data_IF_109269196665
#
_entry.id   IF_109269196665
#
_cell.length_a   1.000
_cell.length_b   1.000
_cell.length_c   1.000
_cell.angle_alpha   90.00
_cell.angle_beta   90.00
_cell.angle_gamma   90.00
#
_symmetry.space_group_name_H-M   'P 1'
#
loop_
_entity.id
_entity.type
_entity.pdbx_description
1 polymer ?
#
# COMPACT_ATOMS: atom_id res chain seq x y z
N UNK A 1 18.13 -12.26 -17.10
CA UNK A 1 17.23 -12.43 -17.11
C UNK A 1 15.99 -12.83 -18.90
N UNK A 2 17.03 -12.13 -19.70
CA UNK A 2 15.99 -12.63 -21.22
C UNK A 2 16.45 -14.02 -21.24
N UNK A 3 14.63 -14.46 -21.84
CA UNK A 3 14.51 -15.50 -21.90
C UNK A 3 13.84 -16.45 -20.80
N UNK A 4 13.11 -15.81 -19.76
CA UNK A 4 12.20 -16.51 -18.71
C UNK A 4 10.95 -15.74 -19.16
N UNK A 5 9.96 -16.77 -19.65
CA UNK A 5 8.46 -15.64 -19.81
C UNK A 5 7.94 -15.37 -18.64
N UNK A 6 7.69 -13.86 -19.12
CA UNK A 6 6.77 -13.08 -18.23
C UNK A 6 7.76 -12.37 -16.79
N UNK A 7 9.36 -12.34 -17.07
CA UNK A 7 10.45 -11.55 -16.11
C UNK A 7 10.44 -10.12 -16.63
N UNK A 8 10.46 -9.26 -15.70
CA UNK A 8 10.08 -8.45 -15.86
C UNK A 8 11.92 -7.55 -15.17
N UNK A 9 12.72 -6.58 -16.18
CA UNK A 9 13.64 -5.71 -15.37
C UNK A 9 13.27 -4.22 -15.40
N UNK A 10 13.77 -3.60 -14.56
CA UNK A 10 13.90 -2.03 -14.74
C UNK A 10 14.90 -1.56 -13.54
N UNK A 11 15.15 -0.25 -13.92
CA UNK A 11 15.63 0.57 -13.17
C UNK A 11 14.59 2.22 -12.92
N UNK A 12 14.79 2.90 -11.72
CA UNK A 12 13.70 3.54 -11.76
C UNK A 12 14.52 4.95 -10.41
N UNK A 13 14.39 5.90 -10.09
CA UNK A 13 14.72 6.81 -9.60
C UNK A 13 13.37 6.77 -8.61
N UNK A 14 13.55 7.24 -6.47
CA UNK A 14 12.63 7.24 -5.74
C UNK A 14 12.95 8.21 -5.28
N UNK A 15 12.14 9.70 -5.56
CA UNK A 15 13.22 10.52 -4.95
C UNK A 15 12.33 10.50 -3.11
N UNK A 16 11.35 9.63 -3.05
CA UNK A 16 11.07 9.52 -1.65
C UNK A 16 11.64 8.64 -0.77
N UNK A 17 13.08 7.72 -1.28
CA UNK A 17 13.32 6.98 -0.61
C UNK A 17 14.71 7.36 -0.06
N UNK A 18 14.79 7.71 1.09
CA UNK A 18 16.48 8.53 1.93
C UNK A 18 16.04 10.18 1.53
N UNK A 19 17.71 10.64 2.14
CA UNK A 19 17.39 11.81 2.29
C UNK A 19 17.59 12.56 0.52
N UNK A 20 18.03 11.90 -0.06
CA UNK A 20 18.77 12.13 -1.79
C UNK A 20 17.69 11.35 -2.87
N UNK A 21 16.67 10.65 -2.32
CA UNK A 21 16.01 9.32 -3.05
C UNK A 21 17.22 8.57 -3.12
N UNK A 22 16.42 7.84 -3.86
CA UNK A 22 17.42 6.59 -4.20
C UNK A 22 17.30 5.77 -5.95
N UNK A 23 18.83 5.65 -6.32
CA UNK A 23 18.37 4.40 -7.67
C UNK A 23 18.32 3.06 -7.49
N UNK A 24 17.40 2.28 -7.73
CA UNK A 24 16.83 1.32 -7.21
C UNK A 24 16.89 0.04 -8.74
N UNK A 25 17.35 -0.75 -8.65
CA UNK A 25 17.53 -1.88 -10.17
C UNK A 25 16.37 -2.84 -9.51
N UNK A 26 15.05 -2.92 -9.90
CA UNK A 26 14.07 -4.12 -9.89
C UNK A 26 14.02 -5.48 -10.77
N UNK A 27 14.16 -6.30 -10.42
CA UNK A 27 13.86 -7.82 -10.79
C UNK A 27 12.68 -8.19 -10.79
N UNK A 28 11.99 -8.40 -11.59
CA UNK A 28 10.59 -9.66 -10.96
C UNK A 28 10.78 -11.14 -11.80
N UNK A 29 10.42 -12.18 -10.92
CA UNK A 29 10.26 -13.09 -12.29
C UNK A 29 9.05 -13.94 -11.67
N UNK A 30 8.47 -14.51 -12.41
CA UNK A 30 7.20 -15.08 -12.12
C UNK A 30 7.13 -16.81 -10.94
N UNK A 31 6.98 -17.18 -10.14
CA UNK A 31 6.99 -17.78 -9.47
C UNK A 31 5.81 -18.93 -10.29
N UNK A 32 6.25 -20.08 -10.77
CA UNK A 32 4.69 -21.03 -11.25
C UNK A 32 4.87 -22.18 -10.51
N UNK A 33 3.86 -23.40 -10.06
CA UNK A 33 3.98 -24.18 -9.83
C UNK A 33 4.00 -25.31 -10.47
N UNK A 34 4.01 -26.45 -10.52
CA UNK A 34 4.45 -28.00 -10.54
C UNK A 34 3.47 -28.13 -12.03
N UNK A 35 2.30 -27.38 -12.40
CA UNK A 35 1.67 -27.16 -13.10
C UNK A 35 1.81 -26.26 -13.97
N UNK A 36 2.66 -25.58 -13.91
CA UNK A 36 2.73 -24.20 -14.94
C UNK A 36 1.74 -22.71 -14.49
N UNK A 37 1.13 -22.97 -13.00
CA UNK A 37 0.39 -21.91 -12.75
C UNK A 37 1.28 -21.14 -12.45
N UNK A 38 1.17 -19.78 -12.45
CA UNK A 38 1.26 -18.35 -11.87
C UNK A 38 0.74 -18.60 -9.97
N UNK A 39 1.86 -18.40 -9.45
CA UNK A 39 1.60 -18.63 -8.01
C UNK A 39 2.33 -17.95 -6.92
N UNK A 40 3.11 -16.80 -7.68
CA UNK A 40 3.76 -15.73 -7.37
C UNK A 40 4.63 -14.87 -8.02
N UNK A 41 5.24 -14.39 -7.68
CA UNK A 41 6.30 -13.36 -8.50
C UNK A 41 7.48 -13.58 -7.21
N UNK A 42 9.11 -13.52 -7.44
CA UNK A 42 9.93 -13.77 -6.59
C UNK A 42 10.56 -12.11 -7.13
N UNK A 43 10.80 -11.14 -6.40
CA UNK A 43 11.08 -9.44 -6.77
C UNK A 43 12.47 -9.70 -5.66
N UNK A 44 13.20 -8.90 -6.71
CA UNK A 44 14.79 -8.79 -6.43
C UNK A 44 14.93 -7.25 -6.53
N UNK A 45 14.78 -6.29 -5.17
CA UNK A 45 15.50 -4.79 -5.16
C UNK A 45 16.72 -4.72 -4.80
N UNK A 46 17.65 -4.25 -5.58
CA UNK A 46 18.88 -3.51 -5.12
C UNK A 46 19.29 -2.10 -5.74
N UNK A 47 19.71 -1.79 -4.41
CA UNK A 47 20.38 0.07 -4.50
C UNK A 47 21.32 0.52 -5.28
N UNK A 48 21.33 0.99 -6.55
CA UNK A 48 22.06 1.01 -7.26
C UNK A 48 22.12 2.52 -7.47
N UNK A 49 22.31 3.82 -5.99
CA UNK A 49 22.94 4.60 -5.75
C UNK A 49 24.34 4.93 -5.91
N UNK A 50 24.94 4.33 -5.95
CA UNK A 50 26.36 4.85 -5.41
C UNK A 50 27.19 4.21 -6.95
N UNK A 51 26.54 3.26 -8.01
CA UNK A 51 26.48 3.09 -8.99
C UNK A 51 25.93 4.30 -10.24
N UNK A 52 24.97 5.14 -9.97
CA UNK A 52 24.83 6.03 -10.55
C UNK A 52 24.89 7.32 -10.04
N UNK A 53 25.63 7.98 -8.73
CA UNK A 53 26.19 8.43 -8.05
C UNK A 53 27.43 9.33 -8.95
N UNK A 54 28.26 8.92 -9.58
CA UNK A 54 29.10 9.41 -10.71
C UNK A 54 29.17 9.88 -12.01
N UNK A 55 27.47 9.49 -11.98
CA UNK A 55 27.37 10.08 -13.36
C UNK A 55 26.04 11.52 -13.19
N UNK A 56 26.44 12.71 -12.45
CA UNK A 56 26.34 13.98 -13.07
C UNK A 56 24.72 14.28 -12.46
N UNK A 57 25.18 15.16 -11.19
CA UNK A 57 23.79 16.11 -10.77
C UNK A 57 23.78 17.17 -12.10
N UNK A 58 23.05 17.15 -13.07
CA UNK A 58 22.33 18.17 -13.53
C UNK A 58 20.93 18.23 -14.31
N UNK A 59 20.00 18.72 -14.25
CA UNK A 59 18.92 19.09 -15.29
C UNK A 59 17.91 18.01 -15.66
N UNK A 60 16.87 18.74 -15.71
CA UNK A 60 15.49 18.41 -16.39
C UNK A 60 15.47 18.23 -17.97
N UNK A 61 14.52 17.83 -18.71
CA UNK A 61 14.48 17.62 -19.53
C UNK A 61 14.19 16.70 -20.35
N UNK A 62 12.46 16.09 -20.73
CA UNK A 62 12.51 15.43 -22.26
C UNK A 62 12.99 15.76 -23.44
N UNK A 63 12.73 15.22 -24.77
CA UNK A 63 12.93 13.49 -24.99
C UNK A 63 13.79 14.13 -26.24
N UNK A 64 15.45 13.37 -26.38
CA UNK A 64 15.80 13.32 -27.87
C UNK A 64 16.46 12.18 -28.40
N UNK A 65 16.48 11.68 -29.22
CA UNK A 65 16.90 10.29 -29.99
C UNK A 65 17.93 10.51 -30.62
N UNK A 66 18.52 9.79 -30.62
CA UNK A 66 20.06 9.40 -31.82
C UNK A 66 20.92 9.27 -30.74
N UNK A 67 22.28 8.32 -31.06
CA UNK A 67 22.92 7.16 -32.22
C UNK A 67 23.16 6.39 -31.61
N UNK A 68 23.07 5.00 -32.64
CA UNK A 68 23.73 3.44 -32.91
C UNK A 68 24.41 3.05 -32.22
N UNK A 69 24.63 1.37 -31.67
CA UNK A 69 25.40 0.82 -32.06
C UNK A 69 24.99 -0.75 -32.68
N UNK A 70 25.26 -1.37 -32.82
CA UNK A 70 24.81 -2.27 -34.86
C UNK A 70 24.09 -3.09 -34.97
N UNK A 71 23.63 -3.33 -35.70
CA UNK A 71 22.92 -4.18 -36.64
C UNK A 71 21.86 -5.87 -35.84
N UNK A 72 20.78 -5.61 -35.28
CA UNK A 72 20.05 -6.71 -35.03
C UNK A 72 18.51 -6.95 -35.92
N UNK A 73 18.66 -7.54 -36.80
CA UNK A 73 17.45 -7.58 -37.44
C UNK A 73 16.24 -7.08 -36.77
N UNK A 74 15.14 -6.47 -37.24
CA UNK A 74 13.98 -6.07 -36.64
C UNK A 74 13.14 -7.35 -36.61
N UNK A 75 12.82 -8.17 -35.57
CA UNK A 75 11.83 -8.72 -36.08
C UNK A 75 10.33 -8.20 -35.51
N UNK A 76 9.42 -7.96 -36.91
CA UNK A 76 8.22 -7.18 -37.00
C UNK A 76 7.30 -7.67 -35.60
N UNK A 77 6.99 -7.08 -34.64
CA UNK A 77 5.82 -7.77 -33.78
C UNK A 77 5.19 -7.98 -34.11
N UNK A 78 4.36 -9.34 -33.17
CA UNK A 78 3.07 -9.71 -33.56
C UNK A 78 2.21 -8.76 -33.75
N UNK A 79 1.30 -9.45 -34.39
CA UNK A 79 -0.50 -8.17 -33.97
C UNK A 79 -0.77 -8.86 -32.84
N UNK A 80 -1.25 -7.87 -32.02
CA UNK A 80 -2.34 -7.85 -30.82
C UNK A 80 -3.24 -9.04 -31.19
N UNK A 81 -3.84 -9.85 -30.81
CA UNK A 81 -4.63 -10.24 -30.54
C UNK A 81 -5.54 -10.34 -29.45
N UNK A 82 -7.01 -10.01 -29.22
CA UNK A 82 -7.22 -9.38 -27.77
C UNK A 82 -7.45 -10.57 -27.19
N UNK A 83 -7.06 -10.39 -26.29
CA UNK A 83 -6.86 -11.37 -24.83
C UNK A 83 -7.97 -11.28 -23.54
N UNK A 84 -8.92 -12.24 -23.93
CA UNK A 84 -10.23 -11.88 -23.30
C UNK A 84 -10.31 -11.44 -21.77
N UNK A 85 -11.24 -10.54 -21.57
CA UNK A 85 -11.10 -9.97 -19.86
C UNK A 85 -11.15 -10.99 -18.68
N UNK A 86 -10.56 -11.65 -18.04
CA UNK A 86 -10.43 -11.63 -16.29
C UNK A 86 -9.55 -10.71 -15.94
N UNK A 87 -9.99 -9.82 -15.67
CA UNK A 87 -8.98 -8.55 -14.89
C UNK A 87 -8.51 -9.10 -14.24
N UNK A 88 -7.01 -9.38 -13.70
CA UNK A 88 -5.86 -8.68 -12.64
C UNK A 88 -5.92 -7.46 -13.06
N UNK A 89 -6.66 -6.18 -12.34
CA UNK A 89 -5.70 -4.58 -12.46
C UNK A 89 -4.48 -4.57 -11.72
N UNK A 90 -4.07 -3.34 -12.78
CA UNK A 90 -2.03 -3.05 -12.71
C UNK A 90 -2.42 -2.39 -10.99
N UNK A 91 -1.07 -2.55 -10.28
CA UNK A 91 -0.88 -2.31 -9.13
C UNK A 91 -0.80 -0.88 -9.22
N UNK A 92 -1.91 -0.21 -7.74
CA UNK A 92 -1.81 1.10 -8.04
C UNK A 92 -2.90 1.61 -8.43
N UNK A 93 -3.86 1.01 -9.27
CA UNK A 93 -4.82 1.68 -10.29
C UNK A 93 -5.96 2.15 -9.27
N UNK A 94 -6.97 2.51 -9.70
CA UNK A 94 -8.25 2.70 -8.90
C UNK A 94 -9.16 1.61 -9.19
N UNK A 95 -9.56 1.01 -8.31
CA UNK A 95 -10.74 -0.21 -8.88
C UNK A 95 -11.74 -0.30 -7.63
N UNK A 96 -13.25 -0.36 -8.48
CA UNK A 96 -14.10 -0.72 -7.32
C UNK A 96 -13.73 -1.93 -6.59
N UNK A 97 -13.86 -2.27 -5.14
CA UNK A 97 -13.33 -3.52 -4.49
C UNK A 97 -14.13 -3.54 -2.94
N UNK A 98 -14.62 -4.19 -2.63
CA UNK A 98 -15.30 -4.70 -1.22
C UNK A 98 -14.31 -4.93 0.00
N UNK A 99 -14.48 -3.84 0.92
CA UNK A 99 -13.68 -3.53 1.57
C UNK A 99 -13.28 -4.94 2.59
N UNK A 100 -14.21 -6.33 2.61
CA UNK A 100 -14.01 -7.35 3.66
C UNK A 100 -12.42 -7.40 2.66
N UNK A 101 -12.56 -7.91 1.59
CA UNK A 101 -11.67 -8.15 0.45
C UNK A 101 -9.79 -7.43 1.11
N UNK A 102 -10.03 -6.06 1.50
CA UNK A 102 -8.89 -5.63 1.66
C UNK A 102 -8.33 -5.92 3.20
N UNK A 103 -9.60 -6.08 3.94
CA UNK A 103 -9.48 -6.43 5.33
C UNK A 103 -8.84 -7.36 5.65
N UNK A 104 -9.20 -9.11 4.86
CA UNK A 104 -8.80 -10.07 4.63
C UNK A 104 -7.58 -9.74 4.26
N UNK A 105 -6.90 -9.74 2.95
CA UNK A 105 -5.57 -9.44 2.47
C UNK A 105 -4.65 -8.65 3.51
N UNK A 106 -5.11 -7.82 4.68
CA UNK A 106 -4.69 -6.88 5.32
C UNK A 106 -4.35 -7.60 6.49
N UNK A 107 -5.10 -8.40 7.30
CA UNK A 107 -4.76 -9.87 7.73
C UNK A 107 -4.10 -10.63 8.11
N UNK A 108 -4.03 -11.14 6.75
CA UNK A 108 -3.14 -12.43 5.97
C UNK A 108 -1.43 -11.34 6.32
N UNK A 109 -1.13 -10.48 5.41
CA UNK A 109 0.09 -9.73 6.02
C UNK A 109 0.20 -9.20 7.04
N UNK A 110 -0.13 -9.24 8.15
CA UNK A 110 -0.50 -8.67 9.51
C UNK A 110 -0.35 -10.14 10.34
N UNK A 111 -0.28 -10.75 9.86
CA UNK A 111 -0.96 -12.39 10.70
C UNK A 111 0.55 -12.58 12.13
N UNK A 112 1.89 -12.65 11.20
CA UNK A 112 2.95 -13.32 11.88
C UNK A 112 3.11 -11.73 13.18
N UNK A 113 2.74 -10.40 12.85
CA UNK A 113 2.78 -9.59 13.87
C UNK A 113 1.78 -9.72 14.86
N UNK A 114 0.45 -10.39 14.76
CA UNK A 114 -1.08 -10.66 15.99
C UNK A 114 -0.69 -11.50 16.69
N UNK A 115 -0.12 -12.64 15.71
CA UNK A 115 -0.73 -13.49 16.38
C UNK A 115 -0.69 -14.52 17.73
N UNK A 116 0.87 -14.06 18.37
CA UNK A 116 1.85 -13.80 19.50
C UNK A 116 0.77 -12.68 20.59
N UNK A 117 -0.11 -12.07 19.94
CA UNK A 117 0.09 -10.47 20.88
C UNK A 117 -1.60 -10.78 21.36
N UNK A 118 -2.58 -11.12 20.14
CA UNK A 118 -3.85 -10.92 20.55
C UNK A 118 -4.78 -11.56 19.66
N UNK A 119 -5.86 -12.09 20.52
CA UNK A 119 -7.05 -12.43 19.74
C UNK A 119 -7.57 -11.84 18.70
N UNK A 120 -8.04 -12.02 17.43
CA UNK A 120 -8.50 -11.03 16.07
C UNK A 120 -9.75 -11.63 16.01
N UNK A 121 -10.73 -10.54 16.64
CA UNK A 121 -12.40 -10.67 16.50
C UNK A 121 -12.84 -9.88 15.47
N UNK A 122 -13.84 -10.93 14.19
CA UNK A 122 -13.87 -9.82 13.40
C UNK A 122 -15.67 -9.63 13.16
N UNK A 123 -16.01 -8.47 13.53
CA UNK A 123 -17.12 -8.05 13.36
C UNK A 123 -17.56 -7.18 12.22
N UNK A 124 -17.72 -8.46 10.82
CA UNK A 124 -18.12 -7.66 9.34
C UNK A 124 -19.15 -7.69 9.11
N UNK A 125 -19.49 -6.67 8.42
CA UNK A 125 -21.16 -6.72 7.77
C UNK A 125 -20.72 -6.57 6.28
N UNK A 126 -21.45 -6.71 5.67
CA UNK A 126 -21.62 -6.64 3.67
C UNK A 126 -21.73 -5.10 3.95
N UNK A 127 -20.94 -4.28 3.25
CA UNK A 127 -21.03 -3.10 2.86
C UNK A 127 -20.91 -3.21 1.20
N UNK A 128 -21.29 -1.67 0.12
CA UNK A 128 -21.16 -0.97 -1.14
C UNK A 128 -19.45 -1.41 -1.24
N UNK A 129 -19.44 -1.92 -2.75
CA UNK A 129 -17.72 -1.54 -3.10
C UNK A 129 -17.60 -0.21 -3.27
N UNK A 130 -16.18 0.21 -2.88
CA UNK A 130 -15.73 1.52 -2.78
C UNK A 130 -14.48 1.61 -4.05
N UNK A 131 -14.43 2.68 -4.69
CA UNK A 131 -13.54 2.99 -5.84
C UNK A 131 -12.09 3.25 -4.25
N UNK A 132 -11.05 2.56 -4.53
CA UNK A 132 -9.66 2.81 -4.15
C UNK A 132 -8.66 2.27 -4.80
N UNK A 133 -7.70 2.23 -4.44
CA UNK A 133 -5.97 1.83 -5.02
C UNK A 133 -6.15 0.95 -3.37
N UNK A 134 -6.58 -0.14 -3.65
CA UNK A 134 -6.46 -1.44 -2.94
C UNK A 134 -5.58 -1.97 -2.38
N UNK A 135 -4.37 -1.56 -3.08
CA UNK A 135 -2.92 -1.84 -2.58
C UNK A 135 -2.45 -1.11 -1.30
N UNK A 136 -2.85 0.29 -1.12
CA UNK A 136 -2.54 1.68 -0.56
C UNK A 136 -3.73 1.09 0.79
N UNK A 137 -5.09 0.79 0.72
CA UNK A 137 -5.99 0.84 1.90
C UNK A 137 -5.72 -0.64 2.51
N UNK A 138 -5.47 -1.38 2.02
CA UNK A 138 -4.75 -2.89 2.57
C UNK A 138 -3.69 -2.16 3.71
N UNK A 139 -2.40 -1.31 2.43
CA UNK A 139 -1.28 -0.81 3.87
C UNK A 139 -1.85 -0.20 4.90
N UNK A 140 -3.64 0.63 5.00
CA UNK A 140 -3.60 1.13 5.98
C UNK A 140 -3.76 0.33 7.06
N UNK A 141 -4.85 -0.53 6.37
CA UNK A 141 -5.56 -1.52 7.50
C UNK A 141 -4.57 -2.22 8.10
N UNK A 142 -3.36 -2.60 7.48
CA UNK A 142 -2.49 -3.48 7.86
C UNK A 142 -1.79 -2.97 9.00
N UNK A 143 -1.29 -1.07 8.78
CA UNK A 143 -0.39 -0.71 9.63
C UNK A 143 -1.41 -0.55 11.22
N UNK A 144 -2.55 0.38 10.68
CA UNK A 144 -3.23 -0.17 12.16
C UNK A 144 -3.54 -1.14 13.06
N UNK A 145 -3.76 -2.20 12.32
CA UNK A 145 -3.28 -3.78 12.52
C UNK A 145 -2.49 -3.89 13.52
N UNK A 146 -1.10 -3.57 12.97
CA UNK A 146 0.08 -3.66 13.73
C UNK A 146 0.23 -2.49 14.72
N UNK A 147 0.18 -2.04 14.64
CA UNK A 147 0.33 -0.22 15.46
C UNK A 147 -0.55 -0.81 16.76
N UNK A 148 -1.67 -1.62 16.71
CA UNK A 148 -3.00 -2.02 18.08
C UNK A 148 -1.96 -3.39 18.70
N UNK A 149 -1.34 -4.43 17.62
CA UNK A 149 -0.97 -5.32 18.14
C UNK A 149 0.18 -5.01 19.07
N UNK A 150 0.68 -3.55 18.91
CA UNK A 150 2.29 -3.14 19.54
C UNK A 150 1.58 -2.22 20.30
N UNK A 151 0.51 -1.57 20.67
CA UNK A 151 -0.38 -1.35 21.53
C UNK A 151 -0.32 -2.17 22.70
N UNK A 152 -0.65 -3.43 22.79
CA UNK A 152 -0.87 -4.50 23.22
C UNK A 152 0.12 -4.93 24.52
N UNK A 153 0.19 -4.81 25.71
CA UNK A 153 1.40 -5.00 26.41
C UNK A 153 1.90 -6.55 26.63
N UNK A 154 2.48 -6.92 27.80
CA UNK A 154 3.08 -8.43 27.79
C UNK A 154 1.87 -9.66 28.04
N UNK A 155 0.61 -9.04 28.17
CA UNK A 155 -0.90 -9.94 28.27
C UNK A 155 -1.28 -10.44 27.10
N UNK A 156 -2.01 -11.41 26.65
CA UNK A 156 -2.56 -10.87 25.72
C UNK A 156 -3.89 -10.74 25.54
N UNK A 157 -3.93 -9.41 24.02
CA UNK A 157 -4.80 -8.52 24.28
C UNK A 157 -5.73 -9.24 23.18
N UNK A 158 -7.33 -8.47 23.16
CA UNK A 158 -7.62 -8.47 21.66
C UNK A 158 -7.76 -7.40 20.71
N UNK A 159 -7.87 -7.61 19.32
CA UNK A 159 -7.81 -7.00 18.44
C UNK A 159 -9.45 -7.11 17.69
N UNK A 160 -10.19 -6.01 17.72
CA UNK A 160 -11.70 -5.82 17.08
C UNK A 160 -11.95 -5.41 15.93
N UNK A 161 -11.66 -5.71 14.76
CA UNK A 161 -12.31 -5.45 13.26
C UNK A 161 -14.02 -5.25 13.31
N UNK A 162 -14.19 -4.24 12.87
CA UNK A 162 -15.32 -3.94 12.39
C UNK A 162 -15.57 -3.06 10.93
N UNK A 163 -16.31 -3.25 10.18
CA UNK A 163 -17.05 -2.31 9.10
C UNK A 163 -18.46 -1.55 9.20
N UNK A 164 -18.61 -0.61 8.75
CA UNK A 164 -19.94 -0.25 8.04
C UNK A 164 -20.15 0.39 7.28
N UNK A 165 -21.45 0.78 6.76
CA UNK A 165 -21.89 2.17 5.93
C UNK A 165 -22.72 3.16 6.47
N UNK A 166 -22.47 4.88 6.39
CA UNK A 166 -23.30 5.38 6.64
C UNK A 166 -23.54 6.60 5.32
N UNK A 167 -24.77 6.08 4.53
CA UNK A 167 -25.01 6.72 3.64
C UNK A 167 -23.76 6.80 2.38
N UNK A 168 -23.31 7.46 2.02
CA UNK A 168 -22.33 7.70 0.59
C UNK A 168 -20.94 7.10 1.11
N UNK A 169 -20.93 6.84 2.65
CA UNK A 169 -19.76 6.26 2.97
C UNK A 169 -19.29 5.04 3.58
N UNK A 170 -18.09 4.30 3.68
CA UNK A 170 -17.82 3.57 4.66
C UNK A 170 -16.89 3.71 5.27
N UNK A 171 -16.68 2.53 6.68
CA UNK A 171 -15.72 2.90 7.69
C UNK A 171 -15.37 1.64 7.53
N UNK A 172 -14.17 1.77 7.65
CA UNK A 172 -13.25 0.49 9.08
C UNK A 172 -13.15 0.90 10.27
N UNK A 173 -13.05 0.00 11.63
CA UNK A 173 -12.44 0.18 12.59
C UNK A 173 -11.34 -0.76 13.29
N UNK A 174 -10.54 -0.07 13.55
CA UNK A 174 -9.52 -0.98 14.33
C UNK A 174 -9.36 -0.95 15.85
N UNK A 175 -10.12 -1.78 16.46
CA UNK A 175 -10.00 -1.57 17.84
C UNK A 175 -8.84 -2.47 18.40
N UNK A 176 -7.80 -2.12 19.75
CA UNK A 176 -7.39 -2.65 20.46
C UNK A 176 -7.38 -2.58 22.40
N UNK A 177 -7.11 -3.75 22.94
CA UNK A 177 -7.23 -3.46 24.53
C UNK A 177 -5.65 -3.11 24.86
N UNK A 178 -5.07 -2.94 24.27
CA UNK A 178 -4.12 -2.00 24.62
C UNK A 178 -3.55 -0.82 25.66
N UNK A 179 -2.73 -0.24 25.51
CA UNK A 179 -2.39 0.74 26.59
C UNK A 179 -2.85 2.02 26.70
N UNK A 180 -3.70 2.16 25.33
CA UNK A 180 -4.13 3.48 24.88
C UNK A 180 -3.27 4.52 24.68
N UNK A 181 -3.62 5.42 23.90
CA UNK A 181 -2.87 6.85 23.98
C UNK A 181 -3.07 8.08 25.01
N UNK A 182 -2.15 8.89 25.69
CA UNK A 182 -2.51 10.13 26.08
C UNK A 182 -2.49 11.36 25.56
N UNK A 183 -4.32 11.80 26.05
CA UNK A 183 -5.33 12.96 24.81
C UNK A 183 -3.68 14.31 24.64
N UNK A 184 -2.65 14.59 25.05
CA UNK A 184 -2.26 15.40 25.46
C UNK A 184 -1.22 14.97 23.76
N UNK A 185 -1.25 13.44 23.21
CA UNK A 185 -0.13 13.08 22.32
C UNK A 185 -1.13 13.01 20.70
N UNK A 186 -3.07 12.83 20.93
CA UNK A 186 -3.93 12.89 20.25
C UNK A 186 -3.26 13.67 19.01
N UNK A 187 -3.14 15.43 18.69
CA UNK A 187 -2.64 16.15 18.04
C UNK A 187 -1.49 16.13 17.27
N UNK A 188 -0.91 15.22 17.29
CA UNK A 188 0.77 14.88 17.20
C UNK A 188 0.69 13.19 16.17
N UNK A 189 -0.29 12.56 16.75
CA UNK A 189 -0.06 10.96 16.47
C UNK A 189 -0.36 10.66 14.70
N UNK A 190 -0.65 11.37 14.33
CA UNK A 190 -0.51 11.27 12.41
C UNK A 190 0.73 12.29 12.08
N UNK A 191 1.42 12.91 12.66
CA UNK A 191 2.29 13.60 12.39
C UNK A 191 3.78 12.67 11.58
N UNK A 192 4.23 12.96 10.55
CA UNK A 192 5.25 12.43 9.94
C UNK A 192 6.07 12.19 11.33
N UNK A 193 7.19 10.62 11.45
CA UNK A 193 7.95 10.80 12.38
C UNK A 193 7.64 10.64 13.75
N UNK A 194 6.46 11.10 14.22
CA UNK A 194 6.12 10.73 15.54
C UNK A 194 6.20 9.17 16.29
N UNK A 195 6.82 9.47 17.12
CA UNK A 195 6.41 8.08 17.70
C UNK A 195 6.50 8.38 19.50
N UNK A 196 5.69 7.37 20.49
CA UNK A 196 6.10 7.57 21.82
C UNK A 196 6.78 6.92 22.11
N UNK A 197 7.85 5.50 21.47
CA UNK A 197 8.17 4.30 22.22
C UNK A 197 10.08 4.49 22.18
N UNK A 198 10.51 4.41 23.31
CA UNK A 198 11.60 4.45 23.49
C UNK A 198 13.01 3.56 22.44
N UNK A 199 13.74 4.14 21.74
CA UNK A 199 14.94 3.73 21.35
C UNK A 199 14.48 3.13 19.50
N UNK A 200 13.60 4.20 19.32
CA UNK A 200 13.13 4.05 17.76
C UNK A 200 12.74 2.71 17.20
N UNK A 201 12.16 1.94 18.59
CA UNK A 201 11.61 0.88 18.22
C UNK A 201 9.79 1.49 17.26
N UNK A 202 9.80 1.20 15.68
CA UNK A 202 8.87 1.92 15.10
C UNK A 202 8.82 3.15 14.82
N UNK A 203 9.35 3.23 13.27
CA UNK A 203 10.20 4.84 12.49
C UNK A 203 8.84 5.78 13.10
N UNK A 204 8.16 5.76 13.40
CA UNK A 204 6.80 7.08 13.73
C UNK A 204 6.23 7.23 12.09
N UNK A 205 6.10 6.02 11.92
CA UNK A 205 6.03 6.27 9.49
C UNK A 205 4.54 6.09 9.62
N UNK A 206 4.16 4.91 10.33
CA UNK A 206 2.84 4.13 10.01
C UNK A 206 1.76 5.23 9.92
N UNK A 207 1.03 5.29 11.15
CA UNK A 207 0.11 6.56 11.03
C UNK A 207 0.19 7.49 10.27
N UNK A 208 1.33 8.67 9.65
CA UNK A 208 1.44 9.05 8.94
C UNK A 208 1.68 8.92 7.59
N UNK A 209 1.73 7.68 6.97
CA UNK A 209 0.92 7.22 5.81
C UNK A 209 0.03 7.13 5.38
N UNK A 210 -0.71 6.31 6.84
CA UNK A 210 -2.08 6.25 7.05
C UNK A 210 -2.88 7.54 6.93
N UNK A 211 -2.91 8.51 7.07
CA UNK A 211 -3.00 9.92 6.83
C UNK A 211 -3.04 10.35 5.59
N UNK A 212 -1.80 10.45 5.15
CA UNK A 212 -1.49 10.42 3.56
C UNK A 212 -2.58 10.15 2.91
N UNK A 213 -2.44 8.57 2.72
CA UNK A 213 -3.36 7.89 1.96
C UNK A 213 -4.60 7.73 2.09
N UNK A 214 -5.29 8.20 3.35
CA UNK A 214 -6.67 8.55 3.72
C UNK A 214 -7.42 9.66 3.02
N UNK A 215 -5.99 10.75 3.14
CA UNK A 215 -6.48 11.95 2.61
C UNK A 215 -6.81 12.24 1.20
N UNK A 216 -5.56 11.13 0.03
CA UNK A 216 -5.86 10.94 -0.80
C UNK A 216 -7.00 9.95 -1.68
N UNK A 217 -7.50 9.31 -0.86
CA UNK A 217 -9.06 8.55 -0.53
C UNK A 217 -10.09 9.59 -0.26
N UNK A 218 -9.59 10.88 0.10
CA UNK A 218 -11.15 12.05 0.40
C UNK A 218 -11.65 11.55 1.50
N UNK A 219 -10.57 10.69 2.44
CA UNK A 219 -11.55 10.22 3.92
C UNK A 219 -10.97 10.78 4.70
N UNK A 220 -11.45 10.45 6.25
CA UNK A 220 -10.91 10.71 7.72
C UNK A 220 -10.47 9.87 8.35
N UNK A 221 -9.54 9.92 9.55
CA UNK A 221 -9.09 9.24 10.46
C UNK A 221 -9.42 10.00 11.76
N UNK A 222 -10.55 9.16 12.42
CA UNK A 222 -10.77 9.05 13.82
C UNK A 222 -10.68 7.91 14.94
N UNK A 223 -9.83 9.05 15.92
CA UNK A 223 -9.45 8.20 17.08
C UNK A 223 -10.43 7.90 18.23
N UNK A 224 -10.85 7.33 19.00
CA UNK A 224 -11.12 7.17 20.35
C UNK A 224 -10.25 6.04 21.47
N UNK A 225 -9.56 6.83 22.38
CA UNK A 225 -9.04 6.19 23.25
C UNK A 225 -8.61 6.14 24.89
N UNK A 226 -8.73 5.43 25.43
CA UNK A 226 -8.28 5.53 27.21
C UNK A 226 -7.22 4.91 27.26
N UNK A 227 -6.37 5.44 28.59
CA UNK A 227 -5.36 5.14 28.95
C UNK A 227 -5.96 3.70 29.97
N UNK A 228 -4.90 2.99 29.45
CA UNK A 228 -4.90 1.55 29.89
C UNK A 228 -6.26 0.77 29.83
N UNK A 229 -7.12 1.13 28.37
CA UNK A 229 -8.29 0.25 27.76
C UNK A 229 -8.46 0.21 26.44
N UNK A 230 -7.21 0.99 25.78
CA UNK A 230 -6.88 0.40 24.28
C UNK A 230 -7.53 1.91 23.45
N UNK A 231 -7.28 1.50 22.45
CA UNK A 231 -7.28 2.20 21.41
C UNK A 231 -8.51 2.02 20.18
N UNK A 232 -9.81 2.44 19.65
CA UNK A 232 -10.16 2.29 18.43
C UNK A 232 -9.84 3.52 17.64
N UNK A 233 -8.80 3.05 16.37
CA UNK A 233 -8.98 3.79 14.87
C UNK A 233 -9.97 3.80 14.07
N UNK A 234 -10.45 4.68 13.34
CA UNK A 234 -11.87 4.43 12.45
C UNK A 234 -11.45 5.21 11.52
N UNK A 235 -11.59 4.70 9.98
CA UNK A 235 -11.36 5.05 8.97
C UNK A 235 -12.73 5.31 8.04
N UNK A 236 -12.78 6.28 7.28
CA UNK A 236 -14.21 6.53 6.78
C UNK A 236 -13.95 6.91 5.33
N UNK A 237 -14.32 6.30 3.95
CA UNK A 237 -14.01 6.57 2.48
C UNK A 237 -15.50 6.84 2.27
N UNK A 238 -15.14 7.64 1.51
CA UNK A 238 -16.60 7.80 0.45
C UNK A 238 -16.70 6.65 -0.59
N UNK A 239 -17.91 5.83 -0.97
CA UNK A 239 -18.21 4.96 -1.77
C UNK A 239 -17.61 5.23 -3.36
N UNK A 240 -17.79 6.44 -3.73
CA UNK A 240 -17.21 6.88 -4.97
C UNK A 240 -16.08 7.96 -4.33
N UNK A 241 -15.35 8.40 -5.75
CA UNK A 241 -14.02 9.05 -5.73
C UNK A 241 -14.23 10.33 -6.71
N UNK A 242 -14.37 11.76 -6.29
CA UNK A 242 -14.46 12.34 -6.89
C UNK A 242 -13.38 12.44 -8.62
N UNK A 243 -12.36 12.60 -8.04
CA UNK A 243 -11.11 12.54 -8.82
C UNK A 243 -11.03 11.47 -9.57
N UNK A 244 -11.86 10.02 -9.25
CA UNK A 244 -11.31 9.36 -10.25
C UNK A 244 -11.79 9.46 -11.75
N UNK A 245 -12.96 10.33 -11.60
CA UNK A 245 -13.16 10.40 -13.00
C UNK A 245 -12.88 11.85 -14.20
N UNK A 246 -12.18 12.70 -13.15
CA UNK A 246 -11.30 13.82 -13.93
C UNK A 246 -10.44 13.40 -15.09
N UNK A 247 -9.87 12.13 -14.67
CA UNK A 247 -8.64 12.06 -15.59
C UNK A 247 -8.77 10.82 -16.78
N UNK A 248 -10.23 10.68 -17.46
CA UNK A 248 -10.91 10.35 -18.44
C UNK A 248 -11.76 11.24 -19.18
N UNK A 249 -11.69 12.09 -19.43
CA UNK A 249 -12.65 13.06 -20.49
C UNK A 249 -11.84 13.32 -21.83
N UNK A 250 -12.04 12.41 -22.80
CA UNK A 250 -12.03 12.94 -23.98
C UNK A 250 -12.14 14.25 -24.35
N UNK A 251 -10.83 14.86 -24.68
CA UNK A 251 -10.79 16.32 -25.26
C UNK A 251 -11.08 15.90 -26.74
N UNK A 252 -12.60 15.99 -27.44
CA UNK A 252 -13.37 15.98 -28.65
C UNK A 252 -12.65 17.30 -29.49
N UNK A 253 -12.92 17.26 -30.59
CA UNK A 253 -11.64 18.45 -31.25
C UNK A 253 -12.21 19.29 -31.47
#
# INVERSE_FOLDING_TARGET
LAGIPGAFEGEDFFPQLGPSGRWLSFRAVPLRDRHGALVGAMETLLDISATRGTEGSHAAAAPAAGQRAPDTPAVPAPPELPIPARMRAAPGQWQRTDLRRCIASALDAADADIRHKADVVRDLVETPAIECRAPEINQVIRNLLVNAAQAIGAQRGTITLRNGCDGDQVWFEVEDTGSGIDKEQLPRILEPHFTTRPNGEGRGRGLSICAGIVRQHQGRITVRTVIGHGSAFRVTLPITQADAHAGNVPHEP
#
